data_IF_176901171128
#
_entry.id   IF_176901171128
#
_cell.length_a   1.000
_cell.length_b   1.000
_cell.length_c   1.000
_cell.angle_alpha   90.00
_cell.angle_beta   90.00
_cell.angle_gamma   90.00
#
_symmetry.space_group_name_H-M   'P 1'
#
loop_
_entity.id
_entity.type
_entity.pdbx_description
1 polymer ?
#
# COMPACT_ATOMS: atom_id res chain seq x y z
N UNK A 1 -15.66 7.31 7.76
CA UNK A 1 -16.94 7.40 8.07
C UNK A 1 -18.19 8.36 8.15
N UNK A 2 -19.24 7.39 7.27
CA UNK A 2 -20.43 8.90 7.00
C UNK A 2 -21.23 9.35 8.21
N UNK A 3 -20.35 9.45 9.50
CA UNK A 3 -21.23 9.89 10.35
C UNK A 3 -20.77 11.37 10.64
N UNK A 4 -19.44 11.41 10.20
CA UNK A 4 -18.40 12.43 10.54
C UNK A 4 -18.26 13.48 9.39
N UNK A 5 -18.24 12.92 8.10
CA UNK A 5 -18.17 13.60 6.79
C UNK A 5 -17.00 13.79 6.51
N UNK A 6 -15.88 13.01 7.51
CA UNK A 6 -14.33 13.21 7.61
C UNK A 6 -14.00 11.99 7.24
N UNK A 7 -13.71 12.11 5.72
CA UNK A 7 -12.82 10.54 5.54
C UNK A 7 -11.12 10.48 5.66
N UNK A 8 -10.73 10.35 7.10
CA UNK A 8 -9.77 10.46 7.71
C UNK A 8 -8.81 8.96 7.69
N UNK A 9 -7.87 8.98 6.79
CA UNK A 9 -7.02 7.82 7.66
C UNK A 9 -7.01 7.29 8.80
N UNK A 10 -6.58 7.94 9.65
CA UNK A 10 -6.66 8.14 11.13
C UNK A 10 -8.06 7.55 11.90
N UNK A 11 -9.60 7.91 11.15
CA UNK A 11 -10.70 7.02 11.73
C UNK A 11 -10.69 5.94 10.70
N UNK A 12 -10.43 5.65 9.72
CA UNK A 12 -9.71 3.94 9.10
C UNK A 12 -9.22 3.08 10.19
N UNK A 13 -8.00 3.76 10.58
CA UNK A 13 -7.09 2.76 11.60
C UNK A 13 -7.51 2.83 12.38
N UNK A 14 -8.67 3.97 13.27
CA UNK A 14 -9.34 3.31 14.74
C UNK A 14 -10.30 2.42 14.49
N UNK A 15 -10.82 2.17 13.44
CA UNK A 15 -11.84 1.20 12.91
C UNK A 15 -11.33 0.00 13.10
N UNK A 16 -10.53 -0.24 12.16
CA UNK A 16 -9.52 -1.53 12.29
C UNK A 16 -8.91 -1.85 13.52
N UNK A 17 -8.65 -0.77 14.61
CA UNK A 17 -8.12 -1.18 16.37
C UNK A 17 -8.99 -1.65 17.01
N UNK A 18 -10.45 -1.21 16.69
CA UNK A 18 -11.82 -1.58 17.28
C UNK A 18 -12.02 -2.70 16.67
N UNK A 19 -12.31 -3.34 15.78
CA UNK A 19 -12.53 -4.35 14.66
C UNK A 19 -11.42 -5.80 15.28
N UNK A 20 -10.46 -5.39 15.87
CA UNK A 20 -9.42 -6.24 16.53
C UNK A 20 -9.89 -6.88 18.05
N UNK A 21 -10.77 -5.64 18.47
CA UNK A 21 -11.43 -6.34 20.09
C UNK A 21 -12.04 -7.60 20.09
N UNK A 22 -12.36 -8.12 20.97
CA UNK A 22 -12.32 -9.78 21.54
C UNK A 22 -14.10 -9.79 21.35
N UNK A 23 -14.55 -8.57 21.53
CA UNK A 23 -16.18 -8.43 21.28
C UNK A 23 -17.23 -8.05 20.15
N UNK A 24 -15.53 -8.19 18.58
CA UNK A 24 -15.69 -7.56 17.43
C UNK A 24 -16.01 -8.76 16.68
N UNK A 25 -14.25 -8.52 15.68
CA UNK A 25 -14.32 -9.30 14.52
C UNK A 25 -13.00 -9.74 14.37
N UNK A 26 -12.36 -10.41 15.82
CA UNK A 26 -10.84 -10.56 15.68
C UNK A 26 -10.40 -11.64 15.03
N UNK A 27 -11.12 -12.67 14.16
CA UNK A 27 -10.74 -14.13 13.61
C UNK A 27 -10.57 -13.56 11.97
N UNK A 28 -10.81 -12.38 11.96
CA UNK A 28 -10.43 -11.68 10.31
C UNK A 28 -9.09 -11.51 10.06
N UNK A 29 -8.60 -10.84 11.12
CA UNK A 29 -7.56 -10.32 11.31
C UNK A 29 -6.37 -11.12 11.75
N UNK A 30 -6.71 -12.40 12.18
CA UNK A 30 -5.58 -13.19 12.16
C UNK A 30 -5.15 -13.97 11.00
N UNK A 31 -5.31 -13.57 9.90
CA UNK A 31 -5.01 -14.25 8.38
C UNK A 31 -4.57 -12.92 8.02
N UNK A 32 -4.93 -12.11 8.27
CA UNK A 32 -4.37 -10.62 7.65
C UNK A 32 -3.30 -10.36 7.55
N UNK A 33 -2.56 -10.24 6.10
CA UNK A 33 -0.93 -9.77 6.47
C UNK A 33 -0.44 -8.15 6.25
N UNK A 34 -1.47 -7.71 5.59
CA UNK A 34 -1.27 -6.07 5.68
C UNK A 34 -2.79 -5.77 5.99
N UNK A 35 -2.91 -4.32 6.65
CA UNK A 35 -4.08 -4.10 7.14
C UNK A 35 -3.80 -1.91 6.50
N UNK A 36 -4.70 -1.37 5.54
CA UNK A 36 -4.66 -0.38 4.83
C UNK A 36 -5.59 0.56 4.90
N UNK A 37 -5.52 1.70 5.61
CA UNK A 37 -6.60 2.63 5.88
C UNK A 37 -6.08 3.87 4.71
N UNK A 38 -7.31 4.02 3.65
CA UNK A 38 -7.13 4.92 2.71
C UNK A 38 -8.38 5.96 2.07
N UNK A 39 -8.26 7.05 2.05
CA UNK A 39 -9.40 8.01 1.77
C UNK A 39 -9.29 8.49 0.72
N UNK A 40 -9.00 8.16 -0.59
CA UNK A 40 -8.57 8.34 -1.65
C UNK A 40 -7.92 9.16 -2.00
N UNK A 41 -7.01 9.77 -1.46
CA UNK A 41 -5.90 10.93 -1.65
C UNK A 41 -4.95 10.22 -0.87
N UNK A 42 -5.06 9.73 0.59
CA UNK A 42 -3.90 9.09 1.12
C UNK A 42 -4.09 7.71 1.49
N UNK A 43 -2.85 7.29 2.05
CA UNK A 43 -2.89 5.76 2.44
C UNK A 43 -1.87 5.50 3.08
N UNK A 44 -2.59 4.54 4.41
CA UNK A 44 -1.35 4.46 5.44
C UNK A 44 -1.51 2.75 5.39
N UNK A 45 -0.39 2.06 6.04
CA UNK A 45 -0.59 0.40 6.07
C UNK A 45 0.43 0.24 7.34
N UNK A 46 -0.30 -0.77 8.38
CA UNK A 46 0.11 -1.41 9.15
C UNK A 46 -0.13 -3.53 9.34
N UNK A 47 -0.33 -3.78 10.12
CA UNK A 47 -0.71 -5.19 10.42
C UNK A 47 -1.54 -5.04 11.86
N UNK A 48 -1.70 -6.40 11.62
CA UNK A 48 -2.75 -6.97 12.86
C UNK A 48 -2.14 -6.20 14.21
N UNK A 49 -2.87 -5.82 15.06
CA UNK A 49 -2.00 -5.20 16.25
C UNK A 49 -0.93 -4.38 16.64
N UNK A 50 -1.11 -3.56 15.29
CA UNK A 50 -0.37 -1.81 15.10
C UNK A 50 -0.78 -0.74 15.53
N UNK A 51 -0.32 -0.75 16.80
CA UNK A 51 -1.21 0.79 17.03
C UNK A 51 -0.81 2.06 16.28
N UNK A 52 -1.56 3.07 16.40
CA UNK A 52 -1.85 3.95 15.42
C UNK A 52 -0.56 4.60 14.89
N UNK A 53 -0.06 4.91 15.96
CA UNK A 53 1.80 6.03 15.35
C UNK A 53 2.02 4.79 15.10
N UNK A 54 1.92 3.88 14.80
CA UNK A 54 3.17 2.92 14.03
C UNK A 54 2.47 2.69 12.38
N UNK A 55 1.31 2.87 12.07
CA UNK A 55 1.33 2.90 10.88
C UNK A 55 1.81 3.86 9.67
N UNK A 56 2.35 3.40 8.72
CA UNK A 56 3.48 4.30 7.93
C UNK A 56 2.35 4.13 6.61
N UNK A 57 3.47 5.73 5.65
CA UNK A 57 3.21 5.64 4.44
C UNK A 57 4.26 4.61 3.80
N UNK A 58 3.36 4.29 2.54
CA UNK A 58 4.36 3.24 1.43
C UNK A 58 5.00 4.28 0.48
N UNK A 59 6.49 4.95 0.42
CA UNK A 59 7.79 5.29 -0.74
C UNK A 59 7.80 4.84 -1.55
N UNK A 60 7.60 4.41 -2.74
CA UNK A 60 7.62 3.09 -3.64
C UNK A 60 9.59 3.73 -4.18
N UNK A 61 10.37 3.21 -4.51
CA UNK A 61 11.41 3.48 -5.28
C UNK A 61 11.75 2.88 -6.38
N UNK A 62 10.78 1.71 -6.79
CA UNK A 62 11.50 0.95 -8.23
C UNK A 62 10.49 1.55 -9.25
N UNK A 63 9.35 1.95 -9.01
CA UNK A 63 7.99 2.15 -9.75
C UNK A 63 8.46 4.25 -10.10
N UNK A 64 8.19 4.44 -11.11
CA UNK A 64 8.70 6.12 -11.46
C UNK A 64 6.95 6.58 -11.61
N UNK A 65 7.35 7.89 -11.48
CA UNK A 65 5.84 8.66 -11.83
C UNK A 65 4.96 8.55 -12.83
N UNK A 66 6.05 8.62 -13.92
CA UNK A 66 5.08 7.73 -15.12
C UNK A 66 4.69 6.86 -15.65
N UNK A 67 5.55 5.73 -14.83
CA UNK A 67 4.78 4.51 -14.93
C UNK A 67 3.61 4.15 -14.10
N UNK A 68 3.59 4.97 -12.88
CA UNK A 68 1.99 5.50 -11.62
C UNK A 68 1.17 5.90 -12.86
N UNK A 69 1.38 7.12 -13.41
CA UNK A 69 0.59 7.65 -14.23
C UNK A 69 0.21 6.93 -15.27
N UNK A 70 1.07 5.92 -15.94
CA UNK A 70 0.52 5.02 -17.31
C UNK A 70 -0.32 3.89 -16.99
N UNK A 71 -0.60 3.73 -15.26
CA UNK A 71 -1.49 2.43 -14.95
C UNK A 71 -2.55 3.16 -14.29
N UNK A 72 -2.47 4.15 -13.82
CA UNK A 72 -3.72 4.73 -13.50
C UNK A 72 -4.66 5.60 -14.58
N UNK A 73 -3.78 5.70 -15.23
CA UNK A 73 -4.86 6.45 -16.99
C UNK A 73 -4.98 5.26 -18.12
N UNK A 74 -4.43 4.00 -17.86
CA UNK A 74 -4.74 2.91 -18.55
C UNK A 74 -6.11 2.80 -18.77
N UNK A 75 -7.00 2.64 -20.08
CA UNK A 75 -8.32 2.46 -20.69
C UNK A 75 -8.50 1.26 -20.13
N UNK A 76 -9.66 1.47 -19.37
CA UNK A 76 -10.68 -0.08 -19.12
C UNK A 76 -11.73 -0.23 -20.39
N UNK A 77 -12.02 -1.51 -20.30
CA UNK A 77 -12.76 -2.28 -20.97
C UNK A 77 -14.52 -1.59 -20.60
N UNK A 78 -15.49 -1.75 -21.75
CA UNK A 78 -16.35 -1.40 -21.47
C UNK A 78 -17.45 -1.86 -20.19
N UNK A 79 -17.13 -3.28 -19.86
CA UNK A 79 -17.61 -3.56 -18.60
C UNK A 79 -17.05 -3.70 -17.74
N UNK A 80 -15.52 -3.30 -17.44
CA UNK A 80 -15.32 -2.82 -16.37
C UNK A 80 -15.40 -1.62 -15.67
N UNK A 81 -15.64 -0.26 -17.09
CA UNK A 81 -16.69 0.67 -16.39
C UNK A 81 -17.93 0.80 -16.14
N UNK A 82 -18.83 -0.13 -17.04
CA UNK A 82 -20.08 -0.61 -16.52
C UNK A 82 -19.76 -1.04 -14.84
N UNK A 83 -19.36 -2.06 -14.45
CA UNK A 83 -19.24 -2.25 -13.54
C UNK A 83 -18.99 -1.21 -12.34
N UNK A 84 -18.08 -0.69 -12.09
CA UNK A 84 -17.05 0.19 -11.32
C UNK A 84 -18.11 1.87 -11.26
N UNK A 85 -19.18 1.95 -12.41
CA UNK A 85 -19.81 2.94 -12.73
C UNK A 85 -20.85 2.93 -12.21
N UNK A 86 -21.38 1.74 -12.03
CA UNK A 86 -23.40 1.43 -12.34
C UNK A 86 -24.06 2.00 -11.11
N UNK A 87 -23.42 2.24 -10.36
CA UNK A 87 -24.16 3.13 -8.99
C UNK A 87 -23.82 4.51 -8.72
N UNK A 88 -22.98 5.02 -9.54
CA UNK A 88 -22.56 6.24 -9.18
C UNK A 88 -23.02 7.45 -9.81
N UNK A 89 -23.70 9.00 -9.50
CA UNK A 89 -23.82 9.35 -9.83
C UNK A 89 -23.61 10.30 -11.71
N UNK A 90 -24.71 10.14 -12.33
CA UNK A 90 -24.27 10.48 -13.84
C UNK A 90 -22.99 11.53 -13.64
N UNK A 91 -22.80 13.17 -12.95
CA UNK A 91 -21.84 13.69 -13.06
C UNK A 91 -20.81 12.96 -12.72
N UNK A 92 -20.61 12.09 -11.93
CA UNK A 92 -19.46 11.50 -11.33
C UNK A 92 -18.75 11.38 -12.60
N UNK A 93 -19.28 10.14 -13.14
CA UNK A 93 -19.34 8.97 -14.40
C UNK A 93 -18.41 9.88 -15.60
N UNK A 94 -19.21 11.14 -15.90
CA UNK A 94 -18.61 11.94 -16.94
C UNK A 94 -17.75 12.90 -16.42
N UNK A 95 -17.47 13.30 -15.85
CA UNK A 95 -16.16 13.70 -14.97
C UNK A 95 -14.96 12.56 -14.86
N UNK A 96 -15.15 11.26 -14.59
CA UNK A 96 -14.12 10.14 -14.49
C UNK A 96 -13.51 10.07 -15.67
N UNK A 97 -14.91 9.87 -16.89
CA UNK A 97 -14.69 9.41 -18.12
C UNK A 97 -13.88 10.45 -18.81
N UNK A 98 -14.06 11.59 -18.70
CA UNK A 98 -13.45 13.13 -19.42
C UNK A 98 -11.89 13.04 -18.90
N UNK A 99 -11.63 12.75 -17.39
CA UNK A 99 -10.72 12.44 -17.16
C UNK A 99 -9.45 11.58 -17.51
N UNK A 100 -10.28 10.24 -18.01
CA UNK A 100 -9.54 9.19 -18.24
C UNK A 100 -9.11 8.98 -19.67
N UNK A 101 -9.77 9.42 -20.57
CA UNK A 101 -9.89 10.00 -22.06
C UNK A 101 -8.69 10.73 -22.11
N UNK A 102 -9.06 11.84 -21.31
CA UNK A 102 -7.71 12.55 -21.57
C UNK A 102 -6.16 12.05 -21.37
N UNK A 103 -6.76 11.06 -19.99
CA UNK A 103 -5.50 10.90 -19.56
C UNK A 103 -4.69 11.77 -18.25
N UNK A 104 -5.78 12.20 -17.92
CA UNK A 104 -5.18 13.48 -16.66
C UNK A 104 -5.61 13.08 -15.13
N UNK A 105 -5.90 12.08 -15.06
CA UNK A 105 -6.29 11.20 -14.11
C UNK A 105 -5.03 11.13 -12.93
N UNK A 106 -4.90 11.89 -11.68
CA UNK A 106 -3.42 12.65 -11.57
C UNK A 106 -3.50 11.20 -10.18
N UNK A 107 -2.23 10.73 -10.02
CA UNK A 107 -1.74 9.65 -8.77
C UNK A 107 -1.84 10.76 -7.55
N UNK A 108 -2.16 9.75 -6.91
CA UNK A 108 -2.36 10.27 -5.34
C UNK A 108 -1.25 9.34 -4.54
N UNK A 109 -1.21 9.72 -3.58
CA UNK A 109 -0.45 8.67 -2.05
C UNK A 109 -1.23 7.63 -1.88
N UNK A 110 -2.75 7.29 -2.01
CA UNK A 110 -3.14 6.23 -2.09
C UNK A 110 -3.19 5.26 -3.27
N UNK A 111 -2.88 5.70 -4.35
CA UNK A 111 -2.39 5.16 -5.93
C UNK A 111 -1.10 4.17 -5.60
N UNK A 112 -0.27 5.31 -4.84
CA UNK A 112 1.23 4.67 -5.09
C UNK A 112 1.13 3.62 -4.00
N UNK A 113 0.50 3.76 -3.03
CA UNK A 113 0.41 3.04 -1.94
C UNK A 113 -0.34 1.27 -2.38
N UNK A 114 -1.27 1.45 -3.10
CA UNK A 114 -2.27 0.59 -3.29
C UNK A 114 -1.04 -0.57 -4.80
N UNK A 115 -0.83 0.45 -5.89
CA UNK A 115 -0.02 0.02 -6.79
C UNK A 115 0.92 -0.99 -6.20
N UNK A 116 1.92 -0.19 -5.48
CA UNK A 116 3.28 -0.84 -4.75
C UNK A 116 2.91 -1.90 -3.84
N UNK A 117 2.10 -2.38 -3.47
CA UNK A 117 1.75 -2.78 -2.09
C UNK A 117 0.57 -4.24 -2.66
N UNK A 118 0.20 -3.78 -3.51
CA UNK A 118 -0.73 -5.17 -3.66
C UNK A 118 -0.40 -6.25 -4.61
N UNK A 119 0.57 -5.48 -5.63
CA UNK A 119 0.96 -6.50 -6.65
C UNK A 119 1.38 -7.58 -5.57
N UNK A 120 1.44 -8.86 -6.84
CA UNK A 120 1.22 -10.44 -5.85
C UNK A 120 2.64 -10.74 -5.70
N UNK A 121 3.92 -9.87 -6.63
CA UNK A 121 5.31 -10.47 -6.03
C UNK A 121 5.58 -9.62 -4.97
N UNK A 122 5.76 -8.32 -4.95
CA UNK A 122 5.73 -7.89 -3.37
C UNK A 122 4.82 -8.26 -2.44
N UNK A 123 3.69 -8.40 -2.12
CA UNK A 123 2.74 -8.71 -1.29
C UNK A 123 3.30 -10.07 -0.72
N UNK A 124 3.81 -11.15 -1.77
CA UNK A 124 4.50 -12.34 -1.17
C UNK A 124 6.19 -11.88 -0.63
N UNK A 125 6.67 -10.93 -1.13
CA UNK A 125 8.03 -10.70 -0.33
C UNK A 125 7.64 -9.68 1.16
N UNK A 126 6.57 -9.03 0.93
CA UNK A 126 6.29 -8.08 2.28
C UNK A 126 6.02 -9.34 3.33
N UNK A 127 5.15 -10.47 3.09
CA UNK A 127 4.58 -11.85 4.14
C UNK A 127 5.23 -12.42 4.57
N UNK A 128 6.56 -12.45 3.29
CA UNK A 128 7.38 -13.95 3.64
C UNK A 128 9.31 -13.15 3.96
N UNK A 129 9.42 -12.02 3.64
CA UNK A 129 10.71 -11.38 3.91
C UNK A 129 10.47 -10.33 5.03
N UNK A 130 9.48 -9.27 5.12
CA UNK A 130 9.50 -7.96 5.79
C UNK A 130 8.40 -7.96 6.73
N UNK A 131 7.82 -9.21 7.01
CA UNK A 131 6.44 -9.69 8.41
C UNK A 131 7.74 -10.22 9.30
N UNK A 132 7.25 -9.86 10.69
CA UNK A 132 7.98 -10.40 11.62
C UNK A 132 6.97 -10.64 12.72
N UNK A 133 7.11 -11.45 13.76
CA UNK A 133 6.63 -12.06 15.39
C UNK A 133 7.39 -11.72 16.05
N UNK A 134 6.93 -10.49 16.46
CA UNK A 134 8.03 -10.37 18.11
C UNK A 134 6.91 -10.98 19.26
N UNK A 135 7.52 -11.58 20.53
CA UNK A 135 6.92 -12.41 21.67
C UNK A 135 6.47 -10.88 22.22
N UNK A 136 6.60 -9.73 22.19
CA UNK A 136 6.09 -8.66 22.93
C UNK A 136 5.18 -7.84 22.51
N UNK A 137 5.67 -7.51 20.86
CA UNK A 137 5.22 -6.23 19.90
C UNK A 137 3.86 -7.25 19.07
N UNK A 138 3.99 -8.76 18.99
CA UNK A 138 3.13 -8.71 18.13
C UNK A 138 3.35 -9.31 16.66
N UNK A 139 2.69 -9.30 15.96
CA UNK A 139 3.00 -9.18 14.46
C UNK A 139 3.61 -7.33 14.02
N UNK A 140 4.81 -7.57 13.43
CA UNK A 140 5.10 -6.65 12.93
C UNK A 140 5.43 -6.18 11.62
N UNK A 141 4.98 -5.40 10.79
CA UNK A 141 5.52 -5.26 9.02
C UNK A 141 6.99 -4.04 9.02
N UNK A 142 7.50 -3.94 8.36
CA UNK A 142 8.64 -3.60 7.54
C UNK A 142 7.99 -2.10 7.09
N UNK A 143 8.61 -0.98 7.42
CA UNK A 143 8.57 -0.05 6.57
C UNK A 143 9.42 0.17 5.44
N UNK A 144 8.98 1.12 4.38
CA UNK A 144 9.59 1.20 3.20
C UNK A 144 11.25 0.94 3.49
N UNK A 145 11.26 2.45 4.43
CA UNK A 145 12.70 2.46 4.25
C UNK A 145 13.80 1.04 4.63
N UNK A 146 12.87 0.11 5.58
CA UNK A 146 14.14 -1.03 5.94
C UNK A 146 13.41 -1.59 4.63
N UNK A 147 12.68 -1.99 4.06
CA UNK A 147 12.30 -2.94 2.58
C UNK A 147 13.08 -2.38 1.92
N UNK A 148 13.78 -1.13 1.59
CA UNK A 148 14.47 -0.88 0.56
C UNK A 148 16.18 -0.94 1.19
N UNK A 149 16.69 -0.75 2.16
CA UNK A 149 17.81 -0.80 2.70
C UNK A 149 17.87 -1.92 2.81
N UNK A 150 17.97 -2.90 3.36
CA UNK A 150 17.91 -4.55 2.95
C UNK A 150 18.30 -4.87 1.97
N UNK A 151 16.90 -4.69 0.89
CA UNK A 151 17.68 -5.14 -0.73
C UNK A 151 18.86 -4.49 -0.91
N UNK A 152 18.94 -3.12 -0.87
CA UNK A 152 20.54 -2.33 -1.28
C UNK A 152 21.89 -3.05 -0.57
N UNK A 153 21.40 -3.37 0.74
CA UNK A 153 22.30 -4.30 1.40
C UNK A 153 23.00 -5.32 0.31
N UNK A 154 21.86 -6.28 0.45
CA UNK A 154 21.81 -7.49 -0.27
C UNK A 154 22.23 -7.85 -1.21
N UNK A 155 22.00 -6.75 -2.34
CA UNK A 155 22.86 -6.28 -3.39
C UNK A 155 24.17 -6.00 -3.54
N UNK A 156 24.61 -5.31 -2.58
CA UNK A 156 26.02 -5.25 -2.56
C UNK A 156 26.99 -5.92 -1.86
N UNK A 157 26.37 -6.67 -0.87
CA UNK A 157 27.38 -7.78 -0.06
C UNK A 157 27.31 -9.40 -1.63
N UNK A 158 26.07 -9.01 -2.20
CA UNK A 158 26.18 -10.49 -3.60
C UNK A 158 26.97 -10.26 -4.67
N UNK A 159 27.16 -8.79 -4.61
CA UNK A 159 28.04 -7.99 -5.68
C UNK A 159 29.51 -8.35 -5.49
N UNK A 160 30.20 -8.61 -6.77
CA UNK A 160 31.61 -8.74 -6.31
C UNK A 160 32.56 -7.63 -7.52
N UNK A 161 33.18 -6.98 -6.86
CA UNK A 161 34.42 -6.32 -7.76
C UNK A 161 35.14 -6.87 -8.73
N UNK A 162 35.92 -6.07 -9.43
CA UNK A 162 36.31 -6.77 -10.57
C UNK A 162 37.69 -7.27 -10.05
N UNK A 163 38.52 -7.60 -8.72
CA UNK A 163 39.60 -7.97 -7.85
C UNK A 163 38.73 -10.04 -7.52
N UNK A 164 37.30 -10.12 -7.80
CA UNK A 164 36.57 -10.98 -7.48
C UNK A 164 36.68 -10.81 -5.46
N UNK A 165 36.56 -9.60 -4.94
CA UNK A 165 36.33 -9.28 -3.84
C UNK A 165 35.27 -8.62 -3.57
N UNK A 166 34.34 -8.86 -2.36
CA UNK A 166 32.91 -8.38 -1.89
C UNK A 166 32.76 -6.61 -1.87
N UNK A 167 31.98 -6.08 -2.37
CA UNK A 167 31.68 -4.51 -1.93
C UNK A 167 31.62 -4.78 -0.57
N UNK A 168 32.37 -4.30 0.18
CA UNK A 168 32.05 -3.40 1.81
C UNK A 168 30.96 -2.24 1.50
N UNK A 169 30.86 -2.01 2.70
CA UNK A 169 29.54 -0.78 2.89
C UNK A 169 29.73 -0.32 4.40
N UNK A 170 29.20 0.33 4.66
CA UNK A 170 28.20 0.94 6.46
C UNK A 170 27.50 1.18 5.76
N UNK A 171 26.41 1.09 6.58
CA UNK A 171 25.10 1.70 6.63
C UNK A 171 24.62 2.10 7.55
#
# INVERSE_FOLDING_TARGET
>A
DAKTGKLTTSAGISQHLRNQGHDEIPHLFAYSQLLLSINGYDGLYGTTGTKEKFWAKWKEELITETEFSALINKPLSQDKLDLLLNHRPAHVKIEFLSLLDAGELAVTDQDRLLVSLLRPDRLLEMSRLFTLFDKKAGKIVARYQQVFGIKALIERISSFDKSGSREGGVI
#
